data_IF_437111085902
#
_entry.id   IF_437111085902
#
_cell.length_a   1.000
_cell.length_b   1.000
_cell.length_c   1.000
_cell.angle_alpha   90.00
_cell.angle_beta   90.00
_cell.angle_gamma   90.00
#
_symmetry.space_group_name_H-M   'P 1'
#
loop_
_entity.id
_entity.type
_entity.pdbx_description
1 polymer ?
#
# COMPACT_ATOMS: atom_id res chain seq x y z
N UNK A 1 24.42 -11.18 -5.31
CA UNK A 1 24.39 -9.96 -4.20
C UNK A 1 23.25 -10.78 -2.90
N UNK A 2 23.96 -11.44 -1.94
CA UNK A 2 22.87 -12.05 -0.49
C UNK A 2 21.91 -11.23 -0.01
N UNK A 3 21.78 -9.90 -0.07
CA UNK A 3 21.41 -8.90 0.17
C UNK A 3 20.03 -8.72 -0.86
N UNK A 4 19.91 -8.81 -1.68
CA UNK A 4 18.86 -8.61 -2.67
C UNK A 4 17.91 -10.21 -2.43
N UNK A 5 18.82 -11.35 -2.36
CA UNK A 5 17.95 -12.63 -2.08
C UNK A 5 17.21 -12.34 -0.88
N UNK A 6 18.12 -11.67 0.16
CA UNK A 6 16.98 -11.46 1.27
C UNK A 6 15.76 -10.81 1.07
N UNK A 7 15.89 -9.79 0.44
CA UNK A 7 15.14 -8.47 0.36
C UNK A 7 14.03 -9.28 -0.54
N UNK A 8 14.20 -9.84 -2.14
CA UNK A 8 13.01 -10.57 -2.36
C UNK A 8 12.48 -11.59 -1.48
N UNK A 9 13.30 -12.28 -0.94
CA UNK A 9 12.48 -13.52 0.07
C UNK A 9 11.23 -12.54 1.03
N UNK A 10 11.81 -11.40 1.49
CA UNK A 10 10.97 -10.96 2.19
C UNK A 10 9.42 -10.28 1.97
N UNK A 11 9.94 -9.83 0.54
CA UNK A 11 8.89 -9.07 0.01
C UNK A 11 8.06 -9.80 -0.29
N UNK A 12 8.23 -11.57 -0.93
CA UNK A 12 7.77 -12.53 -1.32
C UNK A 12 6.74 -13.14 -0.13
N UNK A 13 7.27 -13.54 1.26
CA UNK A 13 6.34 -14.01 2.65
C UNK A 13 5.13 -12.56 2.69
N UNK A 14 5.72 -11.35 2.75
CA UNK A 14 4.33 -9.88 2.56
C UNK A 14 3.27 -10.51 1.80
N UNK A 15 3.70 -10.56 0.28
CA UNK A 15 2.77 -10.68 -0.29
C UNK A 15 1.58 -11.80 -0.21
N UNK A 16 2.71 -12.97 0.49
CA UNK A 16 1.97 -14.53 0.89
C UNK A 16 1.29 -14.28 2.32
N UNK A 17 1.16 -12.98 3.19
CA UNK A 17 0.34 -13.12 4.49
C UNK A 17 -0.65 -12.22 3.59
N UNK A 18 -0.63 -11.40 2.63
CA UNK A 18 -1.58 -10.22 2.03
C UNK A 18 -2.45 -11.33 1.43
N UNK A 19 -2.34 -12.28 0.87
CA UNK A 19 -2.95 -13.46 -0.47
C UNK A 19 -3.72 -14.31 0.74
N UNK A 20 -3.05 -14.36 1.62
CA UNK A 20 -3.86 -15.58 2.46
C UNK A 20 -4.35 -14.96 3.21
N UNK A 21 -4.39 -13.46 4.06
CA UNK A 21 -4.88 -12.55 4.97
C UNK A 21 -4.44 -13.13 6.23
N UNK A 22 -3.01 -13.41 6.52
CA UNK A 22 -2.39 -13.90 8.00
C UNK A 22 -1.73 -12.57 7.96
N UNK A 23 -2.56 -11.76 8.80
CA UNK A 23 -1.99 -10.28 9.56
C UNK A 23 -1.73 -10.70 10.56
N UNK A 24 -2.03 -11.36 11.91
CA UNK A 24 -1.10 -12.40 13.04
C UNK A 24 0.66 -12.30 12.70
N UNK A 25 0.41 -12.50 11.75
CA UNK A 25 2.05 -13.36 10.97
C UNK A 25 2.95 -12.09 10.94
N UNK A 26 2.29 -10.96 10.95
CA UNK A 26 2.88 -9.18 10.93
C UNK A 26 4.35 -9.28 11.57
N UNK A 27 3.97 -9.28 12.79
CA UNK A 27 4.87 -8.91 13.61
C UNK A 27 6.16 -9.87 13.70
N UNK A 28 6.04 -11.22 13.52
CA UNK A 28 6.97 -12.07 13.42
C UNK A 28 7.72 -11.90 12.34
N UNK A 29 7.47 -11.92 11.34
CA UNK A 29 8.16 -11.23 9.61
C UNK A 29 8.56 -9.92 10.21
N UNK A 30 7.71 -9.02 10.80
CA UNK A 30 8.79 -7.34 11.03
C UNK A 30 9.76 -7.78 11.61
N UNK A 31 10.08 -8.55 12.68
CA UNK A 31 11.64 -9.00 13.77
C UNK A 31 12.01 -9.79 13.08
N UNK A 32 12.00 -10.65 11.82
CA UNK A 32 12.58 -11.57 10.94
C UNK A 32 13.39 -10.44 9.78
N UNK A 33 12.36 -9.42 9.72
CA UNK A 33 13.41 -8.50 8.72
C UNK A 33 14.56 -7.43 9.80
N UNK A 34 13.87 -6.95 10.51
CA UNK A 34 14.88 -6.59 10.99
C UNK A 34 16.35 -7.50 11.75
N UNK A 35 16.45 -9.10 11.51
CA UNK A 35 17.30 -9.31 11.75
C UNK A 35 18.19 -9.77 10.34
N UNK A 36 17.52 -9.49 9.09
CA UNK A 36 18.04 -9.34 8.03
C UNK A 36 19.42 -8.06 7.91
N UNK A 37 20.70 -7.95 7.77
CA UNK A 37 21.55 -7.39 6.97
C UNK A 37 21.03 -6.34 6.27
N UNK A 38 19.99 -5.91 6.56
CA UNK A 38 19.21 -4.88 5.70
C UNK A 38 18.87 -3.68 5.64
N UNK A 39 19.40 -2.62 6.54
CA UNK A 39 19.65 -1.43 7.27
C UNK A 39 18.75 -0.13 6.48
N UNK A 40 19.14 -0.04 5.53
CA UNK A 40 18.19 0.56 4.16
C UNK A 40 16.84 0.80 4.45
N UNK A 41 16.31 -0.74 5.08
CA UNK A 41 14.92 -0.39 5.05
C UNK A 41 14.28 -0.60 6.38
N UNK A 42 15.01 -0.53 7.57
CA UNK A 42 14.60 -0.72 9.07
C UNK A 42 13.55 0.70 8.86
N UNK A 43 13.45 1.86 8.04
CA UNK A 43 12.82 3.03 8.25
C UNK A 43 11.33 2.20 7.75
N UNK A 44 11.21 1.52 6.80
CA UNK A 44 10.26 0.81 6.47
C UNK A 44 9.14 0.02 7.51
N UNK A 45 10.09 -1.05 8.57
CA UNK A 45 9.31 -1.68 9.54
C UNK A 45 9.08 -0.59 10.80
N UNK A 46 9.58 0.65 11.12
CA UNK A 46 9.39 1.44 11.51
C UNK A 46 8.15 1.82 11.22
N UNK A 47 7.65 2.33 10.07
CA UNK A 47 6.62 2.77 9.75
C UNK A 47 5.58 1.83 9.72
N UNK A 48 5.88 0.67 9.66
CA UNK A 48 4.71 -0.48 9.68
C UNK A 48 4.35 -0.30 11.17
N UNK A 49 4.97 -0.49 12.27
CA UNK A 49 4.77 -0.62 13.70
C UNK A 49 3.97 0.47 14.39
N UNK A 50 4.52 1.44 13.52
CA UNK A 50 3.70 3.18 13.45
C UNK A 50 1.88 2.64 13.58
N UNK A 51 1.86 2.08 12.03
CA UNK A 51 0.86 1.79 12.11
C UNK A 51 0.27 0.51 11.65
N UNK A 52 0.99 -0.53 13.12
CA UNK A 52 0.58 -1.99 12.87
C UNK A 52 -1.06 -2.48 13.38
N UNK A 53 -1.87 -1.81 13.73
CA UNK A 53 -3.31 -2.33 14.13
C UNK A 53 -3.73 -2.30 12.44
N UNK A 54 -3.14 -1.22 11.86
CA UNK A 54 -4.30 -0.90 10.19
C UNK A 54 -3.70 -1.81 9.56
N UNK A 55 -2.19 -1.98 9.23
CA UNK A 55 -1.74 -2.83 8.62
C UNK A 55 -2.36 -4.32 8.78
N UNK A 56 -2.17 -4.93 10.18
CA UNK A 56 -2.56 -6.19 10.79
C UNK A 56 -4.19 -6.16 9.90
N UNK A 57 -5.04 -4.94 10.04
CA UNK A 57 -6.80 -5.20 9.93
C UNK A 57 -6.68 -5.49 7.82
N UNK A 58 -5.70 -4.26 7.72
CA UNK A 58 -5.44 -4.46 5.65
C UNK A 58 -4.49 -5.88 5.36
N UNK A 59 -3.75 -6.42 6.05
CA UNK A 59 -3.51 -7.97 6.15
C UNK A 59 -5.06 -9.24 6.57
N UNK A 60 -5.57 -8.57 7.23
CA UNK A 60 -6.73 -10.03 8.00
C UNK A 60 -8.09 -9.99 7.08
N UNK A 61 -8.54 -8.40 6.81
CA UNK A 61 -10.11 -8.15 6.56
C UNK A 61 -10.27 -8.47 4.96
N UNK A 62 -11.13 -8.96 4.39
CA UNK A 62 -11.85 -9.10 2.63
C UNK A 62 -11.52 -7.85 2.28
N UNK A 63 -11.64 -6.45 2.99
CA UNK A 63 -11.85 -5.26 2.62
C UNK A 63 -10.68 -4.57 2.26
N UNK A 64 -10.36 -4.08 1.10
CA UNK A 64 -9.18 -2.91 0.44
C UNK A 64 -10.09 -1.53 -0.26
N UNK A 65 -8.75 -0.92 0.28
CA UNK A 65 -9.08 0.58 -0.49
C UNK A 65 -8.65 0.33 -1.86
N UNK A 66 -8.65 -0.54 -2.59
CA UNK A 66 -8.35 -0.51 -4.27
C UNK A 66 -9.61 -0.04 -5.31
N UNK A 67 -10.47 -0.22 -4.64
CA UNK A 67 -11.15 0.42 -5.91
C UNK A 67 -11.92 1.79 -4.99
N UNK A 68 -11.75 2.45 -3.82
CA UNK A 68 -11.57 3.50 -3.88
C UNK A 68 -10.48 4.27 -4.40
N UNK A 69 -9.31 3.75 -4.20
CA UNK A 69 -7.94 4.53 -4.62
C UNK A 69 -8.23 4.36 -6.42
N UNK A 70 -8.26 3.52 -6.82
CA UNK A 70 -8.68 3.88 -8.21
C UNK A 70 -9.94 4.76 -8.66
N UNK A 71 -10.58 5.69 -7.75
CA UNK A 71 -11.58 6.21 -8.38
C UNK A 71 -11.01 7.68 -7.78
N UNK A 72 -10.14 7.72 -6.65
CA UNK A 72 -9.05 8.81 -6.41
C UNK A 72 -8.33 9.38 -7.49
N UNK A 73 -7.57 7.89 -7.71
CA UNK A 73 -6.59 8.05 -9.11
C UNK A 73 -7.15 8.58 -10.39
N UNK A 74 -8.21 7.95 -10.70
CA UNK A 74 -9.01 8.56 -12.13
C UNK A 74 -9.70 10.13 -11.90
N UNK A 75 -9.99 10.42 -10.44
CA UNK A 75 -10.23 11.81 -10.21
C UNK A 75 -9.39 12.74 -10.41
N UNK A 76 -7.64 12.24 -10.02
CA UNK A 76 -6.51 12.77 -9.89
C UNK A 76 -6.44 13.01 -11.21
N UNK A 77 -6.53 11.78 -12.03
CA UNK A 77 -5.91 12.31 -13.54
C UNK A 77 -6.51 13.02 -14.12
N UNK A 78 -7.75 13.57 -14.12
CA UNK A 78 -9.10 13.81 -14.71
C UNK A 78 -8.98 15.45 -14.57
N UNK A 79 -8.34 15.43 -13.16
CA UNK A 79 -7.88 16.94 -12.81
C UNK A 79 -6.47 17.67 -13.21
N UNK A 80 -5.78 16.45 -13.43
CA UNK A 80 -4.20 16.96 -14.22
C UNK A 80 -4.21 16.98 -15.74
N UNK A 81 -5.64 16.60 -16.41
CA UNK A 81 -5.71 16.73 -17.52
C UNK A 81 -6.27 18.12 -17.88
N UNK A 82 -6.83 19.06 -17.02
CA UNK A 82 -7.61 19.88 -16.83
C UNK A 82 -6.02 20.92 -16.44
N UNK A 83 -5.02 20.53 -16.21
CA UNK A 83 -3.55 21.30 -15.77
C UNK A 83 -4.32 21.87 -14.58
N UNK A 84 -4.85 21.30 -13.47
CA UNK A 84 -5.18 21.36 -12.15
C UNK A 84 -6.80 22.69 -12.51
N UNK A 85 -6.83 23.36 -13.41
CA UNK A 85 -7.90 24.46 -13.36
C UNK A 85 -9.48 23.77 -13.46
N UNK A 86 -10.01 22.79 -12.38
CA UNK A 86 -10.89 22.09 -12.24
C UNK A 86 -11.51 22.57 -10.60
N UNK A 87 -12.32 23.66 -10.91
CA UNK A 87 -13.33 23.86 -9.54
C UNK A 87 -14.23 22.65 -9.70
N UNK A 88 -14.60 22.71 -7.82
CA UNK A 88 -15.43 21.19 -7.84
C UNK A 88 -16.93 21.36 -8.43
N UNK A 89 -17.19 21.99 -9.72
CA UNK A 89 -18.95 21.97 -9.62
C UNK A 89 -18.22 21.43 -11.57
N UNK A 90 -17.02 21.67 -12.36
CA UNK A 90 -16.49 21.36 -13.37
C UNK A 90 -16.06 19.89 -13.05
N UNK A 91 -15.40 19.64 -12.14
CA UNK A 91 -14.40 18.35 -12.20
C UNK A 91 -15.99 17.67 -12.29
N UNK A 92 -16.93 17.87 -11.24
CA UNK A 92 -17.84 16.95 -11.28
C UNK A 92 -18.34 16.50 -12.87
N UNK A 93 -18.83 17.71 -13.31
CA UNK A 93 -18.92 17.42 -14.62
C UNK A 93 -18.67 16.67 -15.86
N UNK A 94 -17.46 16.45 -15.68
CA UNK A 94 -16.25 16.19 -16.17
C UNK A 94 -16.52 14.21 -15.67
N UNK A 95 -16.25 14.23 -14.30
CA UNK A 95 -16.51 12.79 -13.94
C UNK A 95 -17.17 12.23 -14.35
N UNK A 96 -19.01 12.80 -13.83
CA UNK A 96 -20.03 12.39 -14.75
C UNK A 96 -20.05 12.33 -16.38
N UNK A 97 -19.27 12.87 -17.22
CA UNK A 97 -19.50 12.55 -18.90
C UNK A 97 -18.38 11.87 -19.28
N UNK A 98 -17.34 11.35 -18.02
CA UNK A 98 -16.11 10.41 -18.55
C UNK A 98 -16.61 9.02 -17.97
N UNK A 99 -18.07 8.59 -18.16
CA UNK A 99 -17.72 7.25 -18.30
C UNK A 99 -19.05 6.68 -19.29
#
# INVERSE_FOLDING_TARGET
>A
MPQLAKLRLRVRQFAEMMMHRHGRNLETWMNAFLNDDLPELHSFVTRLRHDQDAVTAGLTLPYSSGPVEGHVNRTKMLKRQMYGRANPDLLRKRILLAD
#
